data_IF_667383828516
#
_entry.id   IF_667383828516
#
_cell.length_a   1.000
_cell.length_b   1.000
_cell.length_c   1.000
_cell.angle_alpha   90.00
_cell.angle_beta   90.00
_cell.angle_gamma   90.00
#
_symmetry.space_group_name_H-M   'P 1'
#
loop_
_entity.id
_entity.type
_entity.pdbx_description
1 polymer ?
#
# COMPACT_ATOMS: atom_id res chain seq x y z
N UNK A 1 -60.38 41.24 43.54
CA UNK A 1 -59.83 39.61 43.72
C UNK A 1 -60.03 39.39 43.01
N UNK A 2 -58.70 39.07 41.57
CA UNK A 2 -57.78 37.97 41.64
C UNK A 2 -58.44 36.61 41.67
N UNK A 3 -57.86 36.14 40.18
CA UNK A 3 -56.71 35.80 39.81
C UNK A 3 -56.60 35.39 37.91
N UNK A 4 -56.12 35.89 36.90
CA UNK A 4 -55.58 35.27 35.76
C UNK A 4 -55.36 34.20 35.69
N UNK A 5 -56.00 32.93 35.19
CA UNK A 5 -55.12 31.94 35.29
C UNK A 5 -54.42 32.26 33.37
N UNK A 6 -53.21 31.84 33.70
CA UNK A 6 -51.57 31.74 33.37
C UNK A 6 -51.76 30.69 32.01
N UNK A 7 -52.05 30.67 30.95
CA UNK A 7 -51.62 29.53 29.77
C UNK A 7 -50.25 29.37 30.17
N UNK A 8 -49.43 28.10 30.87
CA UNK A 8 -48.03 28.13 30.64
C UNK A 8 -48.09 26.70 29.47
N UNK A 9 -48.05 28.19 28.13
CA UNK A 9 -47.06 27.00 26.86
C UNK A 9 -45.87 26.95 26.97
N UNK A 10 -45.26 25.83 28.00
CA UNK A 10 -44.20 25.34 28.24
C UNK A 10 -43.58 25.23 26.33
N UNK A 11 -42.77 26.06 26.39
CA UNK A 11 -41.96 25.99 24.84
C UNK A 11 -40.83 25.13 25.10
N UNK A 12 -40.99 23.86 24.88
CA UNK A 12 -39.54 23.06 24.25
C UNK A 12 -38.67 23.15 23.44
N UNK A 13 -37.74 24.45 23.86
CA UNK A 13 -36.69 24.35 22.60
C UNK A 13 -36.05 23.32 22.87
N UNK A 14 -36.37 22.24 21.44
CA UNK A 14 -35.33 21.25 21.09
C UNK A 14 -33.54 21.67 20.24
N UNK A 15 -32.81 21.60 21.27
CA UNK A 15 -31.44 21.95 21.02
C UNK A 15 -31.25 20.38 20.07
N UNK A 16 -31.07 21.24 18.71
CA UNK A 16 -30.40 20.11 18.04
C UNK A 16 -28.89 20.47 18.02
N UNK A 17 -28.38 19.51 18.58
CA UNK A 17 -26.89 19.72 18.85
C UNK A 17 -26.43 19.35 17.61
N UNK A 18 -25.90 19.98 16.71
CA UNK A 18 -25.28 19.61 14.68
C UNK A 18 -24.00 19.20 15.80
N UNK A 19 -23.96 17.91 15.99
CA UNK A 19 -22.67 17.05 15.59
C UNK A 19 -21.61 17.47 14.43
N UNK A 20 -20.66 18.88 14.49
CA UNK A 20 -20.39 19.05 13.42
C UNK A 20 -18.90 17.41 13.37
N UNK A 21 -19.14 16.73 12.47
CA UNK A 21 -18.09 15.67 12.64
C UNK A 21 -16.69 16.07 12.15
N UNK A 22 -16.04 16.39 13.54
CA UNK A 22 -14.67 16.81 13.45
C UNK A 22 -13.79 15.64 12.24
N UNK A 23 -13.03 16.25 11.93
CA UNK A 23 -12.26 14.86 11.01
C UNK A 23 -11.55 14.22 11.18
N UNK A 24 -11.53 12.61 11.55
CA UNK A 24 -10.73 12.17 12.23
C UNK A 24 -9.17 11.91 12.31
N UNK A 25 -8.66 13.29 11.46
CA UNK A 25 -7.53 13.27 11.69
C UNK A 25 -6.64 14.37 11.52
N UNK A 26 -7.68 15.25 12.52
CA UNK A 26 -7.41 16.35 12.39
C UNK A 26 -6.17 16.86 13.44
N UNK A 27 -6.25 15.51 14.48
CA UNK A 27 -5.20 15.44 15.90
C UNK A 27 -3.93 14.96 15.25
N UNK A 28 -3.67 14.89 14.10
CA UNK A 28 -2.34 14.88 13.04
C UNK A 28 -1.85 15.81 12.36
N UNK A 29 -2.77 16.15 11.61
CA UNK A 29 -2.89 17.43 10.84
C UNK A 29 -4.14 17.90 10.20
N UNK A 30 -4.10 19.60 10.05
CA UNK A 30 -5.63 20.00 9.75
C UNK A 30 -5.61 19.50 8.19
N UNK A 31 -4.24 19.88 7.66
CA UNK A 31 -3.74 19.54 6.36
C UNK A 31 -4.07 18.29 5.69
N UNK A 32 -4.54 17.29 6.43
CA UNK A 32 -4.58 15.40 6.36
C UNK A 32 -4.94 15.24 4.97
N UNK A 33 -5.36 14.60 4.35
CA UNK A 33 -5.92 13.59 2.96
C UNK A 33 -7.76 13.93 3.24
N UNK A 34 -7.77 12.90 4.56
CA UNK A 34 -9.13 12.73 4.84
C UNK A 34 -10.23 14.20 5.49
N UNK A 35 -8.87 15.27 5.64
CA UNK A 35 -9.82 16.39 6.33
C UNK A 35 -9.54 17.57 5.01
N UNK A 36 -8.74 17.48 4.29
CA UNK A 36 -8.33 18.35 3.12
C UNK A 36 -9.69 17.98 1.87
N UNK A 37 -9.62 17.19 1.02
CA UNK A 37 -9.93 16.52 0.04
C UNK A 37 -11.82 15.93 0.35
N UNK A 38 -12.34 16.26 -0.42
CA UNK A 38 -13.49 15.35 -1.01
C UNK A 38 -13.52 14.67 -1.77
N UNK A 39 -14.98 13.14 -1.14
CA UNK A 39 -14.64 12.36 -2.69
C UNK A 39 -14.81 12.90 -3.86
N UNK A 40 -14.27 12.28 -4.69
CA UNK A 40 -14.90 12.27 -6.13
C UNK A 40 -14.28 13.67 -6.30
N UNK A 41 -13.29 14.74 -5.96
CA UNK A 41 -13.62 16.22 -6.36
C UNK A 41 -13.23 16.55 -7.66
N UNK A 42 -12.14 15.75 -8.14
CA UNK A 42 -11.72 15.58 -9.63
C UNK A 42 -12.02 17.19 -10.39
N UNK A 43 -11.49 18.45 -9.93
CA UNK A 43 -11.28 19.58 -10.14
C UNK A 43 -10.85 19.78 -12.19
N UNK A 44 -11.86 20.43 -12.31
CA UNK A 44 -11.18 20.86 -13.56
C UNK A 44 -11.04 19.38 -14.85
N UNK A 45 -11.87 17.70 -14.42
CA UNK A 45 -11.75 16.94 -15.26
C UNK A 45 -12.79 16.27 -15.10
N UNK A 46 -13.71 15.52 -15.57
CA UNK A 46 -14.50 14.17 -15.56
C UNK A 46 -14.35 13.15 -14.96
N UNK A 47 -14.77 12.93 -13.88
CA UNK A 47 -14.39 11.46 -13.04
C UNK A 47 -14.94 10.58 -13.85
N UNK A 48 -14.53 9.46 -14.48
CA UNK A 48 -15.62 8.42 -14.84
C UNK A 48 -15.66 7.11 -14.12
N UNK A 49 -14.79 6.93 -13.11
CA UNK A 49 -14.77 5.48 -12.62
C UNK A 49 -14.01 6.08 -11.26
N UNK A 50 -14.35 6.12 -10.04
CA UNK A 50 -13.45 6.00 -8.92
C UNK A 50 -13.28 4.45 -7.74
N UNK A 51 -12.56 4.49 -7.24
CA UNK A 51 -12.24 3.41 -6.56
C UNK A 51 -13.00 2.14 -6.63
N UNK A 52 -13.82 1.27 -6.04
CA UNK A 52 -14.08 -0.07 -7.08
C UNK A 52 -13.39 -1.41 -6.96
N UNK A 53 -12.28 -1.10 -5.58
CA UNK A 53 -11.54 -2.03 -5.99
C UNK A 53 -12.30 -3.52 -5.19
N UNK A 54 -12.31 -4.71 -6.18
CA UNK A 54 -12.95 -6.00 -5.53
C UNK A 54 -11.64 -6.62 -5.29
N UNK A 55 -12.26 -8.01 -4.57
CA UNK A 55 -11.31 -9.09 -4.02
C UNK A 55 -10.09 -9.20 -4.87
N UNK A 56 -10.88 -9.26 -6.49
CA UNK A 56 -9.64 -9.73 -7.29
C UNK A 56 -8.70 -8.82 -7.70
N UNK A 57 -8.88 -7.77 -7.45
CA UNK A 57 -7.92 -6.07 -7.37
C UNK A 57 -7.49 -6.13 -6.43
N UNK A 58 -7.56 -6.92 -5.26
CA UNK A 58 -6.69 -6.49 -3.80
C UNK A 58 -5.82 -7.64 -3.94
N UNK A 59 -6.60 -8.69 -4.78
CA UNK A 59 -5.37 -10.04 -4.29
C UNK A 59 -4.58 -9.84 -5.43
N UNK A 60 -4.16 -9.65 -6.59
CA UNK A 60 -3.76 -9.08 -7.76
C UNK A 60 -2.50 -7.98 -7.06
N UNK A 61 -2.73 -7.22 -6.16
CA UNK A 61 -2.29 -5.93 -5.54
C UNK A 61 -1.09 -7.00 -4.57
N UNK A 62 -1.82 -7.23 -3.71
CA UNK A 62 -0.73 -8.34 -2.73
C UNK A 62 0.13 -9.59 -3.25
N UNK A 63 -0.45 -10.03 -4.19
CA UNK A 63 0.64 -11.05 -4.87
C UNK A 63 2.03 -10.62 -5.61
N UNK A 64 1.54 -9.67 -5.99
CA UNK A 64 2.18 -9.19 -7.06
C UNK A 64 3.70 -8.53 -6.33
N UNK A 65 3.04 -7.59 -4.84
CA UNK A 65 4.24 -6.97 -3.97
C UNK A 65 5.06 -8.05 -3.14
N UNK A 66 4.65 -9.31 -2.74
CA UNK A 66 4.76 -10.11 -2.21
C UNK A 66 5.81 -10.97 -2.67
N UNK A 67 5.22 -11.44 -3.86
CA UNK A 67 6.16 -11.81 -5.15
C UNK A 67 7.74 -11.52 -4.80
N UNK A 68 7.58 -9.93 -5.55
CA UNK A 68 8.50 -9.70 -6.22
C UNK A 68 9.40 -9.23 -4.41
N UNK A 69 8.86 -9.16 -3.69
CA UNK A 69 9.49 -8.94 -2.45
C UNK A 69 10.44 -10.10 -1.96
N UNK A 70 9.81 -11.35 -1.83
CA UNK A 70 10.21 -12.74 -1.46
C UNK A 70 11.38 -13.07 -2.86
N UNK A 71 11.41 -12.05 -4.27
CA UNK A 71 12.57 -12.87 -4.95
C UNK A 71 13.95 -11.75 -4.77
N UNK A 72 13.54 -10.43 -3.96
CA UNK A 72 14.28 -9.64 -3.54
C UNK A 72 15.27 -10.85 -2.24
N UNK A 73 13.99 -10.84 -1.16
CA UNK A 73 14.51 -11.86 -0.11
C UNK A 73 15.75 -12.94 -0.18
N UNK A 74 15.34 -13.52 -1.22
CA UNK A 74 16.06 -14.85 -1.91
C UNK A 74 17.50 -14.61 -2.49
N UNK A 75 17.34 -13.51 -2.96
CA UNK A 75 18.56 -12.78 -3.48
C UNK A 75 18.37 -13.49 -5.22
N UNK A 76 17.40 -13.53 -5.56
CA UNK A 76 17.43 -13.70 -6.81
C UNK A 76 17.20 -12.86 -7.76
N UNK A 77 17.37 -11.46 -7.49
CA UNK A 77 17.31 -10.17 -8.39
C UNK A 77 18.58 -9.59 -8.72
N UNK A 78 18.92 -9.43 -9.58
CA UNK A 78 20.58 -9.53 -9.83
C UNK A 78 20.89 -8.16 -9.44
N UNK A 79 22.28 -8.39 -8.98
CA UNK A 79 22.64 -6.20 -7.88
C UNK A 79 21.98 -6.44 -6.74
N UNK A 80 20.90 -6.99 -5.92
CA UNK A 80 20.34 -7.15 -4.91
C UNK A 80 21.24 -8.21 -3.76
N UNK A 81 21.62 -7.65 -2.66
CA UNK A 81 21.56 -8.44 -1.61
C UNK A 81 20.29 -9.25 -1.45
N UNK A 82 20.44 -10.66 -0.87
CA UNK A 82 19.70 -11.01 -0.17
C UNK A 82 19.02 -10.49 1.41
N UNK A 83 17.94 -10.24 1.36
CA UNK A 83 17.18 -9.60 2.74
C UNK A 83 16.66 -10.51 3.74
N UNK A 84 17.37 -10.70 4.81
CA UNK A 84 16.70 -11.12 6.20
C UNK A 84 15.62 -10.37 6.85
N UNK A 85 14.63 -10.96 7.08
CA UNK A 85 13.10 -10.38 7.63
C UNK A 85 12.25 -9.26 7.07
N UNK A 86 12.46 -10.06 5.54
CA UNK A 86 11.42 -8.93 4.65
C UNK A 86 9.67 -9.19 5.21
N UNK A 87 8.90 -8.81 5.67
CA UNK A 87 7.65 -9.39 5.99
C UNK A 87 6.80 -9.10 4.97
N UNK A 88 6.28 -9.96 5.11
CA UNK A 88 4.54 -10.30 3.89
C UNK A 88 3.96 -9.18 4.16
N UNK A 89 3.18 -8.64 3.12
CA UNK A 89 2.65 -7.29 3.04
C UNK A 89 1.12 -8.35 3.03
N UNK A 90 -0.02 -7.25 3.86
CA UNK A 90 -1.18 -7.69 4.17
C UNK A 90 -2.50 -6.42 3.65
N UNK A 91 -3.11 -6.45 3.29
CA UNK A 91 -4.00 -5.35 2.91
C UNK A 91 -4.76 -4.53 4.23
N UNK A 92 -4.55 -3.88 3.85
CA UNK A 92 -4.76 -2.26 5.00
C UNK A 92 -6.10 -1.35 4.57
N UNK A 93 -7.52 -1.52 5.21
CA UNK A 93 -8.21 -0.87 4.57
C UNK A 93 -8.35 0.75 4.97
N UNK A 94 -7.72 1.12 6.18
CA UNK A 94 -7.23 2.84 6.91
C UNK A 94 -6.95 2.99 5.53
N UNK A 95 -4.88 2.48 4.84
CA UNK A 95 -4.16 3.02 3.95
C UNK A 95 -5.40 2.85 2.30
N UNK A 96 -5.99 1.88 2.45
CA UNK A 96 -6.67 1.72 1.29
C UNK A 96 -7.50 3.34 1.12
N UNK A 97 -8.62 3.91 2.08
CA UNK A 97 -9.79 5.06 2.22
C UNK A 97 -8.61 6.24 1.83
N UNK A 98 -7.53 6.31 2.18
CA UNK A 98 -6.80 7.92 2.46
C UNK A 98 -6.38 7.45 0.89
N UNK A 99 -5.62 6.32 0.45
CA UNK A 99 -4.99 6.28 -1.01
C UNK A 99 -6.23 6.95 -1.87
N UNK A 100 -7.50 6.04 -2.23
CA UNK A 100 -8.66 6.31 -2.40
C UNK A 100 -8.79 8.14 -2.50
N UNK A 101 -9.13 8.64 -1.27
CA UNK A 101 -9.24 9.95 -1.46
C UNK A 101 -8.27 10.90 -2.27
N UNK A 102 -7.15 10.54 -1.98
CA UNK A 102 -6.09 11.12 -2.60
C UNK A 102 -5.98 10.88 -4.26
N UNK A 103 -6.55 9.60 -4.64
CA UNK A 103 -6.76 9.33 -6.30
C UNK A 103 -8.12 9.79 -6.83
N UNK A 104 -9.22 10.34 -6.19
CA UNK A 104 -10.34 11.14 -6.23
C UNK A 104 -10.26 12.37 -6.70
N UNK A 105 -8.61 13.03 -5.69
CA UNK A 105 -8.63 14.59 -6.67
C UNK A 105 -7.85 14.82 -7.72
N UNK A 106 -7.49 13.43 -8.74
CA UNK A 106 -7.40 13.14 -9.94
C UNK A 106 -6.12 14.64 -10.57
N UNK A 107 -5.06 14.10 -9.75
CA UNK A 107 -4.03 15.26 -9.34
C UNK A 107 -2.95 13.87 -9.31
N UNK A 108 -2.22 13.87 -10.60
CA UNK A 108 -0.58 13.01 -10.81
C UNK A 108 0.24 13.27 -9.66
N UNK A 109 0.55 12.69 -8.83
CA UNK A 109 1.51 13.39 -7.77
C UNK A 109 1.23 12.37 -6.37
N UNK A 110 1.98 13.22 -4.98
CA UNK A 110 1.53 12.92 -4.16
C UNK A 110 0.93 14.32 -3.22
N UNK A 111 0.13 13.72 -2.10
CA UNK A 111 -0.21 14.49 -1.09
C UNK A 111 0.52 14.93 -0.54
N UNK A 112 -0.11 15.73 0.60
CA UNK A 112 1.00 16.46 1.25
C UNK A 112 1.10 15.79 3.04
N UNK A 113 0.15 15.09 3.50
CA UNK A 113 -0.04 14.60 4.69
C UNK A 113 -1.37 13.10 4.65
N UNK A 114 -0.66 12.08 4.96
CA UNK A 114 -1.38 10.77 4.51
C UNK A 114 -1.25 9.45 6.25
N UNK A 115 -0.35 10.35 6.96
CA UNK A 115 0.00 9.21 7.91
C UNK A 115 -1.01 9.04 8.78
N UNK A 116 -1.23 7.53 9.24
CA UNK A 116 -2.54 7.18 9.89
C UNK A 116 -1.86 7.74 11.67
N UNK A 117 -3.20 7.53 12.57
CA UNK A 117 -2.86 7.11 13.87
C UNK A 117 -1.80 6.37 14.50
N UNK A 118 -1.04 5.05 13.53
CA UNK A 118 -0.29 4.08 13.96
C UNK A 118 0.73 4.49 13.72
N UNK A 119 1.24 4.78 12.67
CA UNK A 119 2.70 5.24 11.90
C UNK A 119 2.95 6.43 10.62
N UNK A 120 3.60 7.27 10.73
CA UNK A 120 4.13 7.60 8.82
C UNK A 120 4.15 6.33 8.05
N UNK A 121 3.34 7.16 7.36
CA UNK A 121 2.61 6.47 5.47
C UNK A 121 3.44 6.86 4.01
N UNK A 122 4.20 5.90 3.74
CA UNK A 122 5.19 5.84 2.45
C UNK A 122 3.65 5.99 1.57
N UNK A 123 4.51 6.15 -0.04
CA UNK A 123 3.18 5.94 -1.33
C UNK A 123 3.83 6.13 -2.30
N UNK A 124 3.26 5.02 -3.38
CA UNK A 124 3.75 5.13 -4.94
C UNK A 124 3.08 5.33 -5.82
N UNK A 125 2.75 6.23 -6.90
CA UNK A 125 1.81 6.57 -7.32
C UNK A 125 2.29 6.70 -9.11
N UNK A 126 1.47 5.70 -9.64
CA UNK A 126 1.05 5.53 -11.21
C UNK A 126 0.25 6.30 -12.08
N UNK A 127 0.92 7.15 -13.32
CA UNK A 127 -0.66 7.14 -14.12
C UNK A 127 -0.30 6.69 -15.78
N UNK A 128 -1.38 6.24 -16.32
CA UNK A 128 -1.12 6.27 -17.46
C UNK A 128 -2.57 6.60 -18.45
N UNK A 129 -2.18 7.26 -19.56
CA UNK A 129 -3.78 7.89 -20.63
C UNK A 129 -3.35 7.49 -21.96
N UNK A 130 -4.16 7.25 -22.24
CA UNK A 130 -4.75 7.61 -24.00
C UNK A 130 -5.46 9.03 -24.52
N UNK A 131 -4.72 9.51 -25.88
CA UNK A 131 -5.35 10.57 -26.45
C UNK A 131 -7.04 10.08 -27.14
N UNK A 132 -7.43 11.13 -26.91
CA UNK A 132 -8.51 10.77 -28.60
C UNK A 132 -9.99 9.63 -27.87
N UNK A 133 -9.67 8.48 -27.60
CA UNK A 133 -10.49 7.15 -27.10
C UNK A 133 -9.79 6.32 -26.20
N UNK A 134 -10.52 5.92 -25.41
CA UNK A 134 -10.24 5.28 -24.64
C UNK A 134 -9.23 3.85 -24.77
N UNK A 135 -8.58 3.33 -24.24
CA UNK A 135 -8.05 2.11 -24.34
C UNK A 135 -9.01 1.24 -24.53
N UNK A 136 -8.77 0.06 -24.97
CA UNK A 136 -9.24 -0.95 -25.35
C UNK A 136 -9.52 -1.87 -23.41
N UNK A 137 -8.76 -1.64 -22.62
CA UNK A 137 -8.94 -2.21 -21.38
C UNK A 137 -10.23 -1.13 -21.02
N UNK A 138 -10.15 0.22 -20.87
CA UNK A 138 -11.54 0.73 -20.14
C UNK A 138 -11.12 1.61 -18.94
N UNK A 139 -12.12 1.49 -18.52
CA UNK A 139 -11.88 1.72 -16.51
C UNK A 139 -11.28 0.80 -16.21
N UNK A 140 -10.41 -0.73 -16.46
CA UNK A 140 -10.36 -1.85 -15.90
C UNK A 140 -8.92 -1.19 -15.00
N UNK A 141 -8.63 -1.47 -14.34
CA UNK A 141 -7.15 -1.21 -13.38
C UNK A 141 -6.13 -2.03 -13.49
N UNK A 142 -4.95 -2.23 -13.89
CA UNK A 142 -4.07 -2.81 -13.67
C UNK A 142 -2.87 -2.52 -13.09
N UNK A 143 -2.97 -2.86 -12.01
CA UNK A 143 -2.53 -3.03 -11.04
C UNK A 143 -0.88 -3.61 -11.08
N UNK A 144 -1.00 -5.06 -11.33
CA UNK A 144 0.32 -5.56 -11.60
C UNK A 144 0.98 -4.84 -12.55
N UNK A 145 1.24 -4.38 -13.23
CA UNK A 145 1.85 -4.27 -14.73
C UNK A 145 1.85 -2.64 -13.82
N UNK A 146 1.69 -1.65 -13.12
CA UNK A 146 2.40 -0.68 -12.30
C UNK A 146 3.19 -0.94 -11.02
N UNK A 147 2.79 -2.14 -10.95
CA UNK A 147 3.95 -2.45 -9.48
C UNK A 147 4.96 -3.33 -9.90
N UNK A 148 4.84 -3.80 -11.20
CA UNK A 148 6.51 -4.37 -11.96
C UNK A 148 6.82 -3.18 -12.58
N UNK A 149 6.56 -1.90 -13.19
CA UNK A 149 7.05 -0.78 -13.66
C UNK A 149 7.71 -0.24 -12.66
N UNK A 150 7.40 0.20 -11.28
CA UNK A 150 8.03 0.63 -9.94
C UNK A 150 9.00 -0.54 -9.47
N UNK A 151 8.85 -1.83 -9.47
CA UNK A 151 9.84 -2.70 -9.30
C UNK A 151 10.94 -2.41 -10.60
N UNK A 152 10.49 -2.46 -11.80
CA UNK A 152 11.97 -2.48 -12.85
C UNK A 152 12.78 -1.08 -12.70
N UNK A 153 12.27 0.04 -11.63
CA UNK A 153 13.43 0.74 -11.81
C UNK A 153 14.75 0.29 -11.14
N UNK A 154 15.14 -0.75 -10.38
CA UNK A 154 16.10 -1.74 -10.01
C UNK A 154 16.75 -2.27 -10.94
N UNK A 155 16.11 -1.82 -12.37
CA UNK A 155 16.82 -2.77 -13.36
C UNK A 155 17.36 -1.26 -14.50
N UNK A 156 16.25 -0.40 -14.67
CA UNK A 156 16.43 0.72 -15.11
C UNK A 156 17.25 1.55 -14.95
N UNK A 157 17.65 2.04 -13.81
CA UNK A 157 18.56 2.71 -12.88
C UNK A 157 19.44 2.14 -11.71
N UNK A 158 19.48 1.06 -11.80
CA UNK A 158 20.36 0.43 -10.88
C UNK A 158 20.02 0.72 -9.38
N UNK A 159 20.33 0.09 -8.07
CA UNK A 159 19.87 0.12 -6.80
C UNK A 159 21.69 -0.49 -6.33
N UNK A 160 22.37 -0.16 -6.04
CA UNK A 160 23.75 -0.49 -5.33
C UNK A 160 23.94 -0.54 -3.91
N UNK A 161 24.65 -1.46 -3.17
CA UNK A 161 25.35 -1.67 -2.37
C UNK A 161 25.30 -0.63 -0.99
N UNK A 162 26.08 0.71 -1.73
CA UNK A 162 26.29 1.62 -1.22
C UNK A 162 24.68 2.48 -1.33
N UNK A 163 24.14 2.24 -1.78
CA UNK A 163 22.62 3.02 -1.99
C UNK A 163 21.71 2.46 -0.47
N UNK A 164 22.00 1.21 -0.27
CA UNK A 164 21.35 0.84 0.95
C UNK A 164 22.71 0.43 2.22
N UNK A 165 23.60 1.16 2.26
CA UNK A 165 24.96 1.26 3.53
C UNK A 165 24.08 2.77 4.25
N UNK A 166 24.64 3.22 3.59
CA UNK A 166 23.29 5.08 3.89
C UNK A 166 22.54 5.40 2.58
N UNK A 167 21.29 5.10 3.34
CA UNK A 167 20.12 4.69 2.27
C UNK A 167 20.34 6.10 1.75
N UNK A 168 20.15 6.53 0.68
CA UNK A 168 20.20 7.46 -0.14
C UNK A 168 18.82 7.61 -0.98
N UNK A 169 17.79 8.70 -1.05
CA UNK A 169 16.59 8.96 -1.66
C UNK A 169 16.95 9.03 -3.45
N UNK A 170 16.28 8.07 -4.56
CA UNK A 170 16.70 8.87 -5.58
C UNK A 170 15.41 8.74 -5.98
N UNK A 171 15.04 10.09 -6.47
CA UNK A 171 13.71 9.69 -7.50
C UNK A 171 13.35 8.90 -8.54
N UNK A 172 14.69 8.80 -9.01
CA UNK A 172 14.39 7.13 -10.33
C UNK A 172 14.24 5.78 -9.72
N UNK A 173 14.72 5.83 -7.77
CA UNK A 173 14.28 4.10 -7.34
C UNK A 173 13.31 4.53 -6.44
N UNK A 174 12.52 5.41 -6.14
CA UNK A 174 11.90 5.61 -5.17
C UNK A 174 10.13 4.62 -4.54
N UNK A 175 10.11 4.44 -5.66
CA UNK A 175 8.70 3.31 -6.09
C UNK A 175 9.45 1.99 -5.75
N UNK A 176 10.40 1.74 -6.13
CA UNK A 176 11.41 0.30 -6.21
C UNK A 176 11.82 0.05 -4.37
N UNK A 177 12.73 1.32 -4.06
CA UNK A 177 12.82 1.43 -3.00
C UNK A 177 11.71 1.46 -1.45
N UNK A 178 10.37 2.05 -2.02
CA UNK A 178 9.61 1.82 -0.76
C UNK A 178 8.77 -0.07 -1.04
N UNK A 179 8.33 -0.23 -2.37
CA UNK A 179 7.85 -1.51 -2.81
C UNK A 179 8.77 -2.76 -1.88
N UNK A 180 9.99 -2.26 -1.80
CA UNK A 180 11.17 -3.48 -0.90
C UNK A 180 11.61 -3.53 0.47
N UNK A 181 10.63 -2.23 1.14
CA UNK A 181 11.24 -1.68 2.63
C UNK A 181 10.89 -2.70 2.87
N UNK A 182 11.75 -3.50 3.97
CA UNK A 182 11.87 -4.39 4.74
C UNK A 182 10.76 -4.73 6.02
N UNK A 183 10.63 -3.39 6.51
CA UNK A 183 9.74 -3.13 7.72
C UNK A 183 7.88 -2.74 7.56
N UNK A 184 7.74 -1.88 5.89
CA UNK A 184 6.61 -2.17 5.37
C UNK A 184 6.01 -3.33 5.52
N UNK A 185 4.75 -3.91 6.07
CA UNK A 185 3.75 -5.26 5.91
C UNK A 185 2.42 -5.04 5.24
N UNK A 186 2.07 -3.53 5.72
CA UNK A 186 0.55 -3.31 4.91
C UNK A 186 0.59 -2.37 3.72
N UNK A 187 -0.26 -2.61 2.98
CA UNK A 187 -0.50 -2.23 1.75
C UNK A 187 -2.10 -1.45 1.54
N UNK A 188 -2.30 -0.25 1.16
CA UNK A 188 -3.93 -0.09 0.63
C UNK A 188 -3.88 0.83 -0.32
N UNK A 189 -4.72 0.48 -1.27
CA UNK A 189 -4.56 1.02 -2.83
C UNK A 189 -5.75 1.92 -2.79
N UNK A 190 -5.84 2.77 -4.14
CA UNK A 190 -6.95 3.27 -4.71
C UNK A 190 -6.66 3.79 -6.00
N UNK A 191 -7.86 3.87 -6.67
CA UNK A 191 -7.70 3.91 -8.16
C UNK A 191 -8.50 5.12 -8.87
N UNK A 192 -8.28 6.36 -9.83
CA UNK A 192 -9.48 6.59 -10.41
C UNK A 192 -9.10 6.37 -11.74
N UNK A 193 -10.38 6.25 -12.66
CA UNK A 193 -10.07 6.75 -14.19
C UNK A 193 -11.45 8.25 -14.59
N UNK A 194 -10.39 8.94 -15.21
CA UNK A 194 -11.05 10.01 -15.69
C UNK A 194 -10.23 11.03 -16.96
N UNK A 195 -10.81 11.60 -17.56
CA UNK A 195 -10.80 12.56 -18.62
C UNK A 195 -10.37 13.54 -18.48
N UNK A 196 -9.25 13.56 -18.46
CA UNK A 196 -8.63 14.94 -18.66
C UNK A 196 -8.02 16.12 -19.79
N UNK A 197 -8.48 17.25 -19.65
CA UNK A 197 -8.37 17.94 -21.24
C UNK A 197 -7.21 18.12 -21.87
N UNK A 198 -5.75 17.80 -21.12
CA UNK A 198 -4.34 18.32 -21.51
C UNK A 198 -3.87 16.24 -21.98
N UNK A 199 -4.49 15.54 -20.68
CA UNK A 199 -3.98 13.97 -21.19
C UNK A 199 -4.85 12.85 -22.10
N UNK A 200 -6.17 13.31 -21.57
CA UNK A 200 -7.35 12.61 -22.65
C UNK A 200 -7.79 11.87 -21.22
N UNK A 201 -7.65 10.59 -21.91
CA UNK A 201 -8.60 9.26 -20.62
C UNK A 201 -7.44 9.17 -19.49
N UNK A 202 -7.49 9.04 -18.63
CA UNK A 202 -6.37 8.76 -17.49
C UNK A 202 -6.66 7.60 -16.56
N UNK A 203 -5.64 6.83 -16.06
CA UNK A 203 -5.95 6.01 -15.43
C UNK A 203 -4.66 6.45 -13.84
N UNK A 204 -5.41 6.45 -12.59
CA UNK A 204 -4.29 6.78 -11.66
C UNK A 204 -3.90 5.65 -10.38
N UNK A 205 -3.12 5.48 -10.65
CA UNK A 205 -3.08 4.45 -9.04
C UNK A 205 -2.35 4.94 -8.20
N UNK A 206 -2.86 5.09 -6.82
CA UNK A 206 -2.12 5.47 -5.59
C UNK A 206 -1.99 4.01 -4.85
N UNK A 207 -0.84 3.91 -3.87
CA UNK A 207 -0.58 2.89 -2.95
C UNK A 207 0.17 3.45 -2.07
N UNK A 208 -0.57 3.15 -0.46
CA UNK A 208 0.15 4.30 0.40
C UNK A 208 0.82 2.94 1.06
N UNK A 209 1.34 2.99 2.10
CA UNK A 209 2.84 1.47 2.80
C UNK A 209 2.51 1.67 4.70
N UNK A 210 2.77 1.42 5.22
CA UNK A 210 2.61 1.22 6.36
C UNK A 210 3.75 0.48 6.61
N UNK A 211 4.35 0.16 8.15
CA UNK A 211 5.23 1.83 7.73
C UNK A 211 5.87 1.98 6.86
N UNK A 212 5.62 3.21 5.86
CA UNK A 212 6.03 3.54 5.09
C UNK A 212 7.72 4.01 4.87
N UNK A 213 8.12 4.25 4.08
CA UNK A 213 9.41 4.91 3.71
C UNK A 213 9.09 6.29 3.40
N UNK A 214 9.13 7.44 4.60
CA UNK A 214 8.97 8.59 4.66
C UNK A 214 10.01 9.90 4.19
N UNK A 215 10.19 10.30 3.03
CA UNK A 215 10.89 11.24 2.54
C UNK A 215 10.81 12.55 3.60
N UNK A 216 11.60 12.91 4.45
CA UNK A 216 11.45 14.12 5.57
C UNK A 216 11.94 15.01 4.55
N UNK A 217 11.57 15.35 3.52
CA UNK A 217 11.70 17.23 2.93
C UNK A 217 10.73 17.49 4.01
N UNK A 218 11.06 18.07 4.85
CA UNK A 218 10.93 18.96 5.70
C UNK A 218 11.85 18.59 7.33
N UNK A 219 12.66 19.90 7.39
CA UNK A 219 13.74 19.78 8.74
C UNK A 219 12.60 19.71 9.51
N UNK A 220 12.59 18.98 10.52
CA UNK A 220 12.22 19.39 11.89
C UNK A 220 12.95 19.97 12.88
N UNK A 221 12.74 21.02 13.78
CA UNK A 221 13.69 22.10 14.16
C UNK A 221 14.30 21.14 15.90
N UNK A 222 14.20 20.16 15.62
CA UNK A 222 14.04 19.26 17.06
C UNK A 222 14.29 17.79 16.62
N UNK A 223 15.82 17.55 16.29
CA UNK A 223 16.79 16.54 16.70
C UNK A 223 15.97 15.03 17.02
N UNK A 224 15.22 14.75 16.69
CA UNK A 224 15.19 13.44 16.89
C UNK A 224 15.58 12.56 15.59
N UNK A 225 16.32 11.66 15.52
CA UNK A 225 17.01 10.89 14.77
C UNK A 225 16.11 9.88 14.91
N UNK A 226 15.29 9.57 14.51
CA UNK A 226 14.51 8.35 14.17
C UNK A 226 15.52 7.23 13.28
N UNK A 227 16.66 6.51 14.16
CA UNK A 227 17.45 5.89 13.59
C UNK A 227 17.42 5.01 12.48
N UNK A 228 18.29 5.57 11.59
CA UNK A 228 18.33 4.99 10.17
C UNK A 228 19.06 2.97 10.32
N UNK A 229 18.56 2.50 10.89
CA UNK A 229 19.70 1.12 11.35
C UNK A 229 18.59 0.14 10.75
N UNK A 230 17.37 0.19 10.24
CA UNK A 230 16.71 -0.67 9.76
C UNK A 230 17.08 -1.91 8.62
N UNK A 231 17.29 -0.73 7.91
CA UNK A 231 17.32 -1.98 6.41
C UNK A 231 19.23 -2.60 6.94
N UNK A 232 19.62 -2.22 7.96
CA UNK A 232 20.70 -2.93 8.26
C UNK A 232 20.54 -4.43 9.22
N UNK A 233 19.35 -4.53 9.89
CA UNK A 233 19.06 -5.61 10.40
C UNK A 233 18.64 -6.77 9.30
N UNK A 234 18.58 -6.39 8.08
CA UNK A 234 18.89 -7.55 6.82
C UNK A 234 20.23 -7.66 6.51
N UNK A 235 20.68 -6.94 6.81
CA UNK A 235 22.47 -6.99 6.61
C UNK A 235 22.96 -7.86 7.85
N UNK A 236 23.14 -7.57 8.80
CA UNK A 236 23.99 -8.29 9.80
C UNK A 236 23.68 -9.17 10.10
N UNK A 237 22.68 -10.04 10.09
CA UNK A 237 21.84 -11.08 10.54
C UNK A 237 23.21 -12.49 9.39
N UNK A 238 22.87 -12.00 8.02
CA UNK A 238 23.48 -12.90 7.23
C UNK A 238 25.29 -12.80 7.50
N UNK A 239 25.55 -11.58 7.89
CA UNK A 239 26.87 -11.55 8.38
C UNK A 239 27.61 -11.94 9.26
N UNK A 240 26.96 -12.29 10.04
CA UNK A 240 27.24 -12.89 12.08
C UNK A 240 26.96 -14.30 11.52
N UNK A 241 25.87 -14.98 10.58
CA UNK A 241 25.76 -16.36 10.56
C UNK A 241 26.74 -16.69 9.79
N UNK A 242 27.66 -16.10 8.26
CA UNK A 242 28.75 -16.65 7.57
C UNK A 242 30.04 -16.16 8.54
N UNK A 243 30.40 -15.70 9.26
CA UNK A 243 31.38 -15.56 10.73
C UNK A 243 31.39 -16.84 11.20
N UNK A 244 30.10 -17.16 11.45
CA UNK A 244 30.02 -17.98 12.44
C UNK A 244 29.95 -19.68 11.81
N UNK A 245 29.92 -19.72 10.68
CA UNK A 245 29.66 -20.99 9.97
C UNK A 245 30.95 -21.25 9.17
N UNK A 246 31.95 -20.15 9.09
CA UNK A 246 33.13 -20.62 8.86
C UNK A 246 33.69 -20.96 9.49
N UNK A 247 33.87 -20.72 10.85
CA UNK A 247 34.62 -20.97 12.21
C UNK A 247 34.04 -22.41 12.66
N UNK A 248 32.97 -23.01 12.36
CA UNK A 248 31.86 -24.33 12.47
C UNK A 248 32.22 -25.48 11.73
N UNK A 249 32.73 -24.88 10.18
CA UNK A 249 33.40 -25.82 8.91
C UNK A 249 34.45 -26.27 9.06
N UNK A 250 35.37 -26.19 9.91
CA UNK A 250 37.02 -27.02 10.36
C UNK A 250 36.22 -27.49 11.69
N UNK A 251 34.82 -27.59 12.03
CA UNK A 251 34.73 -29.00 13.40
C UNK A 251 33.40 -29.54 12.74
N UNK A 252 33.90 -30.94 13.20
CA UNK A 252 32.81 -32.17 13.18
C UNK A 252 31.92 -31.89 11.92
N UNK A 253 32.24 -33.12 10.47
CA UNK A 253 31.30 -33.93 10.17
C UNK A 253 30.82 -34.99 10.75
N UNK A 254 29.93 -35.14 11.25
CA UNK A 254 28.68 -36.73 11.27
C UNK A 254 27.38 -36.92 11.75
N UNK A 255 26.43 -37.23 10.80
CA UNK A 255 25.44 -37.58 10.73
C UNK A 255 24.34 -37.26 12.10
N UNK A 256 22.86 -37.26 11.70
CA UNK A 256 21.79 -38.22 11.83
C UNK A 256 20.42 -37.53 11.51
N UNK A 257 19.72 -38.67 10.96
CA UNK A 257 18.07 -38.35 10.54
C UNK A 257 17.31 -38.43 12.02
N UNK A 258 16.20 -37.20 11.92
CA UNK A 258 14.82 -37.39 12.00
C UNK A 258 13.69 -36.54 12.21
N UNK A 259 12.69 -36.68 11.52
CA UNK A 259 11.47 -35.48 11.63
C UNK A 259 10.60 -35.79 13.08
N UNK A 260 9.63 -34.71 13.36
CA UNK A 260 8.26 -34.64 13.61
C UNK A 260 7.61 -33.17 13.25
N UNK A 261 6.39 -33.81 12.71
CA UNK A 261 5.19 -32.53 12.33
C UNK A 261 4.79 -31.68 13.36
N UNK A 262 3.77 -31.00 12.79
CA UNK A 262 2.73 -30.29 13.62
C UNK A 262 3.09 -28.79 14.10
N UNK A 263 1.73 -27.93 13.98
CA UNK A 263 0.40 -27.58 13.67
C UNK A 263 0.27 -26.51 13.43
N UNK A 264 -1.06 -25.69 12.96
CA UNK A 264 -1.18 -24.59 12.28
C UNK A 264 -2.21 -24.21 13.59
N UNK A 265 -2.90 -22.48 13.71
CA UNK A 265 -3.92 -21.98 14.28
C UNK A 265 -4.33 -21.04 13.06
N UNK A 266 -5.03 -21.08 12.06
CA UNK A 266 -6.35 -19.94 11.73
C UNK A 266 -6.13 -18.77 12.34
N UNK A 267 -5.87 -18.25 11.26
CA UNK A 267 -6.49 -16.65 10.87
C UNK A 267 -7.02 -16.25 9.80
N UNK A 268 -8.32 -16.51 9.87
CA UNK A 268 -9.16 -16.13 8.30
C UNK A 268 -9.57 -14.35 8.06
N UNK A 269 -9.18 -14.22 6.68
CA UNK A 269 -9.72 -13.06 6.25
C UNK A 269 -10.05 -12.93 4.87
N UNK A 270 -10.74 -13.15 3.93
CA UNK A 270 -11.47 -13.08 2.53
C UNK A 270 -11.13 -14.49 1.74
N UNK A 271 -11.60 -15.55 2.29
CA UNK A 271 -11.50 -17.18 2.25
C UNK A 271 -12.47 -17.00 0.42
N UNK A 272 -11.55 -17.01 -0.20
CA UNK A 272 -12.28 -17.82 -1.60
C UNK A 272 -13.27 -19.34 -1.00
N UNK A 273 -14.56 -18.71 -1.59
CA UNK A 273 -15.19 -20.21 -1.86
C UNK A 273 -14.77 -20.67 -3.25
N UNK A 274 -14.34 -21.82 -2.94
CA UNK A 274 -14.54 -22.82 -4.10
C UNK A 274 -15.78 -24.16 -3.96
N UNK A 275 -16.78 -23.31 -4.78
CA UNK A 275 -18.29 -24.56 -5.02
C UNK A 275 -17.96 -25.81 -5.77
N UNK A 276 -18.27 -27.21 -5.10
CA UNK A 276 -17.75 -28.26 -5.93
C UNK A 276 -19.60 -28.85 -6.20
N UNK A 277 -19.46 -28.53 -7.75
CA UNK A 277 -20.50 -29.75 -8.43
C UNK A 277 -20.44 -29.98 -9.38
N UNK A 278 -19.50 -30.47 -9.99
CA UNK A 278 -20.29 -31.43 -10.80
C UNK A 278 -20.88 -30.82 -12.25
N UNK A 279 -20.26 -31.02 -13.41
CA UNK A 279 -21.20 -32.13 -14.46
C UNK A 279 -20.11 -32.31 -15.48
N UNK A 280 -20.03 -33.37 -16.29
CA UNK A 280 -19.20 -33.78 -17.35
C UNK A 280 -20.07 -33.93 -18.79
N UNK A 281 -20.64 -33.73 -19.53
CA UNK A 281 -21.02 -33.66 -20.55
C UNK A 281 -19.85 -34.84 -21.72
N UNK A 282 -19.81 -36.12 -21.63
CA UNK A 282 -19.09 -37.27 -22.94
C UNK A 282 -19.79 -36.62 -24.23
N UNK A 283 -18.68 -36.12 -25.22
CA UNK A 283 -19.10 -36.61 -26.46
C UNK A 283 -19.28 -38.01 -27.05
N UNK A 284 -20.34 -37.61 -28.37
CA UNK A 284 -20.43 -38.73 -29.21
C UNK A 284 -19.50 -38.43 -30.37
N UNK A 285 -18.64 -39.40 -30.85
CA UNK A 285 -18.27 -40.22 -32.24
C UNK A 285 -18.70 -39.39 -33.16
N UNK A 286 -17.46 -39.50 -34.17
CA UNK A 286 -17.98 -39.01 -35.81
C UNK A 286 -19.13 -40.00 -36.63
N UNK A 287 -20.21 -40.05 -37.64
CA UNK A 287 -19.79 -40.58 -38.43
C UNK A 287 -21.58 -40.31 -38.61
#
# INVERSE_FOLDING_TARGET
>A
MSGRCLLFVAAVAAVVVLVVAVCPYQSISARHTICTYRTAACRGKALLRSGGLGCTDKQVILDTHNQLRQSVALGHVAGQPPAAGMREMVWDEELAAIAQRWADQCTVGHDAERSTGRFPVGQNVAATWTHGTPSPAGPTPDFRKQIEDWFSEVMRWGFRRSDLEHFHFSEHTGHYSQLVWSDTYLVGCGYSYFKDPQRGYTKLYVCNYGPGLVFLSWHFPNGFLFCFTFVLRAYQSVLKVTWRLKRIKRASARAIFHSVSALDPSGATCSASTSTSQDRPTAPAPS
#
